data_IF_250352647936
#
_entry.id   IF_250352647936
#
_cell.length_a   1.000
_cell.length_b   1.000
_cell.length_c   1.000
_cell.angle_alpha   90.00
_cell.angle_beta   90.00
_cell.angle_gamma   90.00
#
_symmetry.space_group_name_H-M   'P 1'
#
loop_
_entity.id
_entity.type
_entity.pdbx_description
1 polymer ?
#
# COMPACT_ATOMS: atom_id res chain seq x y z
N UNK A 1 -0.19 19.36 8.76
CA UNK A 1 0.90 19.36 8.48
C UNK A 1 1.85 18.04 7.74
N UNK A 2 1.67 17.11 7.73
CA UNK A 2 2.25 16.29 6.68
C UNK A 2 2.13 16.60 5.31
N UNK A 3 0.97 16.88 4.80
CA UNK A 3 0.88 17.19 3.37
C UNK A 3 1.46 18.99 2.81
N UNK A 4 1.64 19.54 3.63
CA UNK A 4 3.07 20.61 3.52
C UNK A 4 4.33 20.37 3.58
N UNK A 5 4.69 19.19 3.87
CA UNK A 5 5.61 18.49 3.73
C UNK A 5 6.01 17.38 2.90
N UNK A 6 5.24 17.28 1.79
CA UNK A 6 4.89 16.97 1.22
C UNK A 6 5.31 15.26 1.12
N UNK A 7 4.53 14.80 1.97
CA UNK A 7 4.66 13.01 2.52
C UNK A 7 3.68 12.03 1.94
N UNK A 8 2.33 12.95 1.41
CA UNK A 8 1.51 12.79 0.33
C UNK A 8 1.94 12.51 -1.08
N UNK A 9 2.62 13.39 -1.27
CA UNK A 9 3.00 13.23 -2.85
C UNK A 9 4.14 13.12 -3.44
N UNK A 10 4.88 11.81 -2.17
CA UNK A 10 6.38 11.81 -2.67
C UNK A 10 6.69 11.22 -4.27
N UNK A 11 5.83 10.97 -4.91
CA UNK A 11 6.38 10.02 -6.08
C UNK A 11 5.14 10.82 -7.50
N UNK A 12 4.27 11.70 -6.25
CA UNK A 12 3.86 12.38 -7.96
C UNK A 12 4.36 13.40 -8.35
N UNK A 13 4.16 13.37 -9.72
CA UNK A 13 5.39 14.93 -10.36
C UNK A 13 5.00 16.21 -9.63
N UNK A 14 5.52 17.66 -9.92
CA UNK A 14 5.45 18.29 -9.37
C UNK A 14 4.48 19.05 -10.33
N UNK A 15 4.16 18.95 -11.49
CA UNK A 15 2.93 19.78 -12.31
C UNK A 15 1.25 19.16 -11.61
N UNK A 16 1.43 18.30 -10.61
CA UNK A 16 0.46 17.44 -9.81
C UNK A 16 0.63 18.27 -8.55
N UNK A 17 1.41 18.72 -7.88
CA UNK A 17 1.87 19.32 -7.16
C UNK A 17 2.42 18.30 -5.74
N UNK A 18 3.01 17.30 -6.18
CA UNK A 18 4.01 16.31 -5.32
C UNK A 18 5.14 16.97 -5.31
N UNK A 19 6.23 15.94 -4.69
CA UNK A 19 8.01 16.12 -4.89
C UNK A 19 8.47 15.57 -6.89
N UNK A 20 7.95 14.65 -6.93
CA UNK A 20 8.28 13.85 -7.97
C UNK A 20 9.70 13.04 -7.43
N UNK A 21 9.96 12.56 -6.42
CA UNK A 21 11.12 11.54 -6.00
C UNK A 21 10.99 10.45 -6.88
N UNK A 22 12.05 9.72 -7.15
CA UNK A 22 11.89 8.38 -7.41
C UNK A 22 11.93 7.22 -6.50
N UNK A 23 11.92 6.10 -6.75
CA UNK A 23 11.53 4.89 -5.87
C UNK A 23 12.76 4.91 -4.89
N UNK A 24 14.37 5.17 -4.81
CA UNK A 24 15.32 5.03 -3.91
C UNK A 24 14.43 6.48 -2.87
N UNK A 25 14.94 7.52 -3.07
CA UNK A 25 14.74 8.60 -2.47
C UNK A 25 12.68 8.26 -1.33
N UNK A 26 11.99 8.10 -2.14
CA UNK A 26 11.14 7.31 -1.41
C UNK A 26 10.79 6.60 -0.36
N UNK A 27 11.68 5.73 -1.02
CA UNK A 27 11.93 4.15 0.01
C UNK A 27 12.60 4.84 0.99
N UNK A 28 13.66 5.82 0.90
CA UNK A 28 14.59 6.39 2.46
C UNK A 28 13.61 7.07 3.41
N UNK A 29 12.57 7.78 2.66
CA UNK A 29 11.32 9.22 3.73
C UNK A 29 10.70 7.82 4.44
N UNK A 30 10.24 6.63 3.48
CA UNK A 30 9.38 5.73 4.22
C UNK A 30 10.23 4.64 5.70
N UNK A 31 11.58 4.87 5.29
CA UNK A 31 12.61 4.00 6.35
C UNK A 31 12.74 5.08 7.11
N UNK A 32 12.75 6.44 7.09
CA UNK A 32 13.09 7.28 8.85
C UNK A 32 11.67 7.43 8.88
N UNK A 33 10.69 7.58 8.10
CA UNK A 33 9.26 7.36 9.61
C UNK A 33 8.97 6.18 9.72
N UNK A 34 9.79 5.08 9.60
CA UNK A 34 9.70 3.58 10.16
C UNK A 34 10.49 3.60 11.31
N UNK A 35 11.56 4.34 11.37
CA UNK A 35 12.25 4.13 13.16
C UNK A 35 11.68 5.45 13.81
N UNK A 36 10.41 6.41 13.28
CA UNK A 36 9.44 6.50 14.51
C UNK A 36 8.32 6.13 14.99
N UNK A 37 7.70 5.99 13.93
CA UNK A 37 5.93 5.71 13.94
C UNK A 37 5.93 4.30 12.80
N UNK A 38 5.74 3.19 12.95
CA UNK A 38 5.59 2.23 12.46
C UNK A 38 3.98 2.24 11.55
N UNK A 39 2.96 2.83 12.07
CA UNK A 39 1.54 3.36 11.92
C UNK A 39 1.47 4.66 10.95
N UNK A 40 2.06 5.47 11.64
CA UNK A 40 1.94 6.18 10.28
C UNK A 40 3.01 5.99 9.10
N UNK A 41 3.84 5.02 9.25
CA UNK A 41 4.77 5.04 7.86
C UNK A 41 3.49 4.37 7.01
N UNK A 42 2.81 3.01 7.81
CA UNK A 42 1.63 2.57 6.86
C UNK A 42 0.52 3.04 6.22
N UNK A 43 0.27 4.51 6.71
CA UNK A 43 -1.16 5.12 6.38
C UNK A 43 -0.30 5.97 5.21
N UNK A 44 0.93 6.54 5.51
CA UNK A 44 1.89 7.58 4.66
C UNK A 44 2.10 6.76 3.14
N UNK A 45 2.44 5.38 3.53
CA UNK A 45 2.72 3.93 2.55
C UNK A 45 1.79 3.81 1.57
N UNK A 46 0.68 3.55 2.89
CA UNK A 46 -1.01 2.79 1.52
C UNK A 46 -1.30 4.10 0.93
N UNK A 47 -1.86 5.22 1.56
CA UNK A 47 -1.76 6.41 0.58
C UNK A 47 -1.13 6.54 -0.87
N UNK A 48 0.31 6.65 -0.83
CA UNK A 48 1.32 6.79 -1.96
C UNK A 48 1.31 5.61 -3.28
N UNK A 49 1.08 4.31 -2.16
CA UNK A 49 1.87 3.13 -2.60
C UNK A 49 0.30 2.71 -3.45
N UNK A 50 -0.54 2.66 -2.89
CA UNK A 50 -1.75 1.80 -2.78
C UNK A 50 -3.30 2.65 -3.08
N UNK A 51 -2.98 4.28 -2.62
CA UNK A 51 -4.28 5.30 -3.33
C UNK A 51 -3.60 5.30 -4.56
N UNK A 52 -2.91 6.76 -4.62
CA UNK A 52 -2.25 7.25 -5.52
C UNK A 52 -1.96 6.52 -6.82
N UNK A 53 -0.59 5.49 -6.37
CA UNK A 53 0.02 5.56 -7.53
C UNK A 53 -1.00 4.63 -8.53
N UNK A 54 -1.94 3.71 -8.36
CA UNK A 54 -2.62 3.12 -9.40
C UNK A 54 -2.93 4.36 -10.19
N UNK A 55 -3.82 5.69 -10.09
CA UNK A 55 -4.00 6.62 -10.58
C UNK A 55 -3.26 7.36 -11.32
N UNK A 56 -1.83 7.35 -11.08
CA UNK A 56 -0.82 8.16 -11.46
C UNK A 56 -0.43 7.15 -12.43
N UNK A 57 -0.05 5.95 -12.72
CA UNK A 57 0.10 5.40 -13.49
C UNK A 57 -0.86 4.55 -14.71
N UNK A 58 -2.14 4.32 -14.40
CA UNK A 58 -2.86 3.82 -15.01
C UNK A 58 -4.03 4.75 -15.11
N UNK A 59 -4.56 5.55 -14.36
CA UNK A 59 -5.63 7.16 -14.73
C UNK A 59 -5.61 7.46 -16.29
N UNK A 60 -6.36 8.05 -16.49
CA UNK A 60 -6.92 9.08 -17.65
C UNK A 60 -5.75 10.14 -17.51
N UNK A 61 -5.64 11.14 -18.48
CA UNK A 61 -5.56 12.39 -18.07
C UNK A 61 -6.10 13.08 -17.13
N UNK A 62 -7.58 13.23 -17.94
CA UNK A 62 -8.52 13.60 -16.69
C UNK A 62 -8.80 13.51 -15.22
N UNK A 63 -8.32 12.05 -15.36
CA UNK A 63 -8.28 11.54 -13.76
C UNK A 63 -7.47 12.48 -13.09
N UNK A 64 -6.08 12.26 -13.81
CA UNK A 64 -4.82 12.65 -12.97
C UNK A 64 -4.92 14.36 -12.60
N UNK A 65 -5.38 14.85 -13.76
CA UNK A 65 -5.87 16.29 -13.57
C UNK A 65 -6.65 16.58 -12.14
N UNK A 66 -7.81 15.72 -12.21
CA UNK A 66 -8.86 15.89 -11.10
C UNK A 66 -8.29 15.75 -9.92
N UNK A 67 -7.65 14.60 -10.13
CA UNK A 67 -7.34 14.05 -8.51
C UNK A 67 -6.10 13.92 -7.74
N UNK A 68 -4.99 13.86 -8.67
CA UNK A 68 -3.71 13.77 -7.77
C UNK A 68 -3.18 15.32 -7.58
N UNK A 69 -4.33 16.55 -8.04
CA UNK A 69 -3.57 17.67 -6.72
C UNK A 69 -3.71 17.95 -6.05
N UNK A 70 -4.69 17.15 -5.44
CA UNK A 70 -5.91 16.90 -3.91
C UNK A 70 -5.15 15.91 -3.13
N UNK A 71 -4.66 15.02 -3.90
CA UNK A 71 -4.08 13.72 -3.48
C UNK A 71 -2.67 13.96 -2.91
N UNK A 72 -2.22 14.72 -3.75
CA UNK A 72 -0.44 15.03 -3.60
C UNK A 72 -0.46 16.07 -2.37
N UNK A 73 -1.37 16.48 -2.19
CA UNK A 73 -1.05 17.60 -0.92
C UNK A 73 -1.93 17.21 0.56
N UNK A 74 -2.35 15.90 0.25
CA UNK A 74 -3.38 15.45 1.43
C UNK A 74 -4.57 15.99 1.96
N UNK A 75 -5.11 16.95 0.50
CA UNK A 75 -6.46 17.12 0.84
C UNK A 75 -7.60 16.34 1.17
N UNK A 76 -7.26 15.71 -0.09
CA UNK A 76 -8.19 13.90 -0.05
C UNK A 76 -7.16 13.03 0.06
N UNK A 77 -7.48 12.09 0.67
CA UNK A 77 -6.73 10.40 0.65
C UNK A 77 -7.63 9.55 0.14
N UNK A 78 -6.65 8.78 -0.68
CA UNK A 78 -7.00 7.44 -1.32
C UNK A 78 -6.30 5.83 -0.52
N UNK A 79 -7.58 5.48 -1.10
CA UNK A 79 -7.23 4.17 -0.75
C UNK A 79 -7.60 2.78 -1.22
N UNK A 80 -7.06 1.76 -0.84
CA UNK A 80 -7.72 0.39 -2.03
C UNK A 80 -7.82 -0.79 -1.21
N UNK A 81 -9.03 -1.20 -2.38
CA UNK A 81 -10.44 -2.53 -1.53
C UNK A 81 -9.96 -3.36 -2.41
N UNK A 82 -9.15 -4.08 -2.24
CA UNK A 82 -9.15 -5.73 -3.02
C UNK A 82 -9.98 -7.05 -2.08
N UNK A 83 -9.09 -7.11 -0.92
CA UNK A 83 -9.64 -8.14 -0.38
C UNK A 83 -10.96 -8.25 0.64
N UNK A 84 -11.45 -9.37 0.12
CA UNK A 84 -12.75 -10.24 0.47
C UNK A 84 -12.86 -11.31 1.63
N UNK A 85 -13.69 -11.46 2.05
CA UNK A 85 -13.25 -12.78 3.14
C UNK A 85 -12.89 -13.99 2.96
N UNK A 86 -13.61 -14.37 1.15
CA UNK A 86 -13.07 -15.52 0.49
C UNK A 86 -11.97 -15.15 -0.14
N UNK A 87 -11.41 -14.46 -0.57
CA UNK A 87 -10.12 -14.07 -1.34
C UNK A 87 -9.20 -13.16 -1.04
N UNK A 88 -8.21 -13.60 0.18
CA UNK A 88 -7.09 -12.75 0.41
C UNK A 88 -5.91 -13.36 -0.07
N UNK A 89 -5.35 -15.02 0.42
CA UNK A 89 -4.21 -14.79 -0.16
C UNK A 89 -4.51 -15.51 -1.79
N UNK A 90 -5.27 -15.89 -2.33
CA UNK A 90 -5.97 -15.89 -3.50
C UNK A 90 -6.61 -14.54 -4.19
N UNK A 91 -6.53 -13.36 -4.44
CA UNK A 91 -6.85 -12.13 -4.66
C UNK A 91 -7.61 -11.93 -5.76
N UNK A 92 -7.36 -13.21 -6.86
CA UNK A 92 -8.06 -13.41 -8.11
C UNK A 92 -9.75 -14.03 -8.14
N UNK A 93 -9.97 -14.40 -6.40
CA UNK A 93 -11.34 -15.41 -6.14
C UNK A 93 -12.14 -14.63 -5.89
N UNK A 94 -11.90 -13.31 -6.00
CA UNK A 94 -13.35 -11.86 -5.52
C UNK A 94 -13.96 -12.11 -5.98
N UNK A 95 -15.30 -12.00 -5.39
CA UNK A 95 -16.68 -12.67 -6.03
C UNK A 95 -16.86 -11.21 -6.11
N UNK A 96 -17.32 -9.95 -5.76
CA UNK A 96 -17.37 -8.48 -6.10
C UNK A 96 -17.41 -8.22 -7.35
N UNK A 97 -18.85 -7.96 -8.09
CA UNK A 97 -18.90 -7.74 -9.50
C UNK A 97 -18.96 -6.35 -9.68
N UNK A 98 -18.69 -6.41 -11.02
CA UNK A 98 -19.04 -4.66 -12.12
C UNK A 98 -20.52 -5.77 -12.66
N UNK A 99 -21.82 -5.00 -12.88
CA UNK A 99 -22.86 -5.41 -13.38
C UNK A 99 -23.10 -4.44 -14.42
N UNK A 100 -23.05 -4.87 -15.98
CA UNK A 100 -23.63 -3.77 -16.83
C UNK A 100 -25.38 -3.14 -16.26
N UNK A 101 -25.33 -2.37 -16.55
CA UNK A 101 -26.35 -1.67 -16.43
C UNK A 101 -26.91 -0.41 -17.59
N UNK A 102 -26.43 -0.94 -18.69
CA UNK A 102 -26.78 -0.05 -19.86
C UNK A 102 -26.33 1.23 -19.59
N UNK A 103 -26.44 2.17 -20.99
CA UNK A 103 -25.44 3.01 -20.98
C UNK A 103 -24.28 3.32 -20.78
N UNK A 104 -23.22 2.05 -20.73
CA UNK A 104 -22.06 2.60 -20.55
C UNK A 104 -21.47 2.62 -19.26
N UNK A 105 -22.44 1.80 -18.49
CA UNK A 105 -22.55 1.64 -16.57
C UNK A 105 -22.45 0.48 -16.43
N UNK A 106 -21.80 0.86 -15.17
CA UNK A 106 -21.96 -0.48 -14.44
C UNK A 106 -22.49 -0.24 -13.07
N UNK A 107 -22.95 -1.31 -12.20
CA UNK A 107 -23.03 -1.07 -10.91
C UNK A 107 -22.25 -2.55 -10.25
N UNK A 108 -21.57 -1.85 -9.06
CA UNK A 108 -20.41 -2.72 -8.15
C UNK A 108 -21.75 -3.26 -7.00
N UNK A 109 -21.64 -4.76 -7.29
CA UNK A 109 -22.24 -5.50 -5.97
C UNK A 109 -20.95 -6.32 -4.96
N UNK A 110 -21.38 -6.26 -4.01
CA UNK A 110 -20.16 -6.93 -3.11
C UNK A 110 -19.86 -6.16 -1.75
N UNK A 111 -19.02 -6.78 -0.99
CA UNK A 111 -17.97 -6.06 0.32
C UNK A 111 -16.31 -6.59 -0.18
N UNK A 112 -16.15 -5.84 0.83
CA UNK A 112 -14.33 -5.94 0.63
C UNK A 112 -14.09 -5.71 2.51
N UNK A 113 -12.82 -6.42 2.53
CA UNK A 113 -12.54 -6.04 3.74
C UNK A 113 -11.19 -5.66 4.43
N UNK A 114 -10.87 -5.23 5.44
CA UNK A 114 -9.24 -4.67 5.61
C UNK A 114 -9.02 -3.82 4.90
N UNK A 115 -9.60 -3.09 4.01
CA UNK A 115 -9.65 -1.78 3.36
C UNK A 115 -8.71 -0.81 4.14
N UNK A 116 -7.67 -0.46 4.13
CA UNK A 116 -6.94 0.49 5.04
C UNK A 116 -6.77 2.07 4.74
N UNK A 117 -7.00 2.68 5.68
CA UNK A 117 -8.06 4.18 5.54
C UNK A 117 -9.16 4.14 4.33
N UNK A 118 -9.58 3.36 4.42
CA UNK A 118 -11.31 3.41 3.57
C UNK A 118 -12.02 4.03 4.23
N UNK A 119 -12.16 4.34 5.43
CA UNK A 119 -13.57 5.19 6.07
C UNK A 119 -12.52 7.40 6.16
N UNK A 120 -11.54 7.15 5.97
CA UNK A 120 -10.54 8.36 5.54
C UNK A 120 -10.98 8.99 4.33
N UNK A 121 -10.40 8.11 3.11
CA UNK A 121 -10.75 8.54 1.76
C UNK A 121 -11.37 9.14 1.27
N UNK A 122 -11.13 9.80 0.25
CA UNK A 122 -11.86 10.51 -0.55
C UNK A 122 -12.57 9.94 -1.85
N UNK A 123 -11.64 9.01 -1.60
CA UNK A 123 -11.67 7.85 -3.17
C UNK A 123 -11.14 6.91 -2.96
N UNK A 124 -11.64 5.68 -3.30
CA UNK A 124 -10.95 4.07 -3.25
C UNK A 124 -10.56 3.35 -4.19
N UNK A 125 -10.07 3.37 -5.07
CA UNK A 125 -10.04 1.83 -6.10
C UNK A 125 -9.66 0.55 -5.61
N UNK A 126 -11.26 0.19 -5.83
CA UNK A 126 -12.04 -0.77 -6.22
C UNK A 126 -11.64 -1.82 -7.27
N UNK A 127 -11.50 -3.06 -6.52
CA UNK A 127 -11.54 -3.97 -7.52
C UNK A 127 -12.65 -5.71 -7.38
N UNK A 128 -12.83 -5.61 -8.92
CA UNK A 128 -14.14 -6.32 -9.26
C UNK A 128 -13.94 -6.87 -10.49
N UNK A 129 -14.50 -8.39 -9.92
CA UNK A 129 -14.90 -9.26 -11.20
C UNK A 129 -15.90 -8.40 -12.53
N UNK A 130 -15.31 -7.99 -13.71
CA UNK A 130 -16.25 -7.21 -14.57
C UNK A 130 -17.24 -8.42 -15.17
N UNK A 131 -18.13 -7.97 -15.33
CA UNK A 131 -18.82 -9.02 -16.42
C UNK A 131 -19.51 -8.46 -17.69
N UNK A 132 -19.32 -8.75 -18.70
CA UNK A 132 -20.02 -8.51 -19.88
C UNK A 132 -21.22 -8.31 -19.61
N UNK A 133 -22.16 -8.11 -21.48
CA UNK A 133 -23.45 -8.44 -21.19
C UNK A 133 -24.57 -9.51 -21.14
N UNK A 134 -23.58 -10.65 -21.28
CA UNK A 134 -24.39 -11.86 -21.35
C UNK A 134 -23.81 -12.63 -19.86
N UNK A 135 -23.50 -11.72 -18.90
CA UNK A 135 -22.97 -12.10 -17.64
C UNK A 135 -21.70 -12.87 -17.54
N UNK A 136 -20.61 -13.03 -18.22
CA UNK A 136 -19.50 -13.54 -18.16
C UNK A 136 -18.83 -12.81 -18.16
N UNK A 137 -17.59 -13.76 -17.19
CA UNK A 137 -16.73 -12.89 -17.18
C UNK A 137 -15.06 -12.35 -17.59
N UNK A 138 -15.29 -11.57 -17.95
CA UNK A 138 -14.10 -10.44 -17.85
C UNK A 138 -12.49 -10.51 -17.74
N UNK A 139 -12.81 -10.66 -16.50
CA UNK A 139 -11.91 -10.34 -15.70
C UNK A 139 -11.65 -9.29 -14.26
N UNK A 140 -10.87 -9.20 -13.61
CA UNK A 140 -10.89 -7.95 -12.58
C UNK A 140 -10.78 -6.67 -13.08
N UNK A 141 -11.18 -6.35 -12.86
CA UNK A 141 -11.37 -4.30 -13.37
C UNK A 141 -11.55 -3.41 -11.73
N UNK A 142 -10.34 -2.58 -12.50
CA UNK A 142 -10.17 -1.31 -11.00
C UNK A 142 -11.14 -0.36 -11.59
N UNK A 143 -11.77 0.11 -10.64
CA UNK A 143 -12.69 1.72 -10.24
C UNK A 143 -12.11 2.41 -9.90
N UNK A 144 -12.14 3.60 -9.64
CA UNK A 144 -11.73 4.62 -8.63
C UNK A 144 -13.39 5.30 -8.53
N UNK A 145 -13.37 5.20 -7.06
CA UNK A 145 -15.17 5.25 -6.70
C UNK A 145 -15.01 5.98 -5.51
N UNK A 146 -15.55 7.33 -5.50
CA UNK A 146 -16.20 8.24 -4.46
C UNK A 146 -16.81 7.83 -3.47
N UNK A 147 -16.28 8.16 -2.63
CA UNK A 147 -16.64 8.14 -0.67
C UNK A 147 -18.27 8.54 -0.78
N UNK A 148 -18.61 9.58 -1.22
CA UNK A 148 -20.45 9.96 -1.05
C UNK A 148 -20.98 8.90 -2.51
N UNK A 149 -20.56 7.98 -2.79
CA UNK A 149 -21.28 7.47 -4.08
C UNK A 149 -22.46 6.84 -3.29
N UNK A 150 -23.56 7.24 -4.51
CA UNK A 150 -24.98 6.20 -3.59
C UNK A 150 -24.84 4.68 -3.75
N UNK A 151 -24.86 4.08 -2.45
CA UNK A 151 -24.82 2.76 -2.78
C UNK A 151 -23.20 2.42 -1.80
N UNK A 152 -22.34 3.14 -1.62
CA UNK A 152 -21.10 2.83 -1.25
C UNK A 152 -21.57 3.09 0.18
N UNK A 153 -21.22 1.96 0.75
CA UNK A 153 -21.61 2.16 2.61
C UNK A 153 -19.92 1.58 3.43
N UNK A 154 -19.37 2.33 4.24
CA UNK A 154 -18.26 1.94 5.22
C UNK A 154 -19.10 1.10 6.25
N UNK A 155 -18.30 -0.29 6.88
CA UNK A 155 -18.27 -0.44 7.99
C UNK A 155 -17.41 -0.29 9.27
N UNK A 156 -17.77 -0.71 10.11
CA UNK A 156 -17.09 -0.47 11.51
C UNK A 156 -15.61 -0.54 11.29
N UNK A 157 -14.85 0.24 12.00
CA UNK A 157 -13.33 -0.23 11.86
C UNK A 157 -12.95 -1.24 12.93
N UNK A 158 -11.96 -1.60 12.62
CA UNK A 158 -11.81 -3.39 12.85
C UNK A 158 -10.97 -2.94 13.95
N UNK A 159 -11.27 -3.61 15.71
CA UNK A 159 -10.41 -3.47 16.38
C UNK A 159 -9.17 -4.63 16.02
N UNK A 160 -7.85 -4.07 15.70
CA UNK A 160 -6.76 -5.09 15.23
C UNK A 160 -5.86 -4.67 16.65
N UNK A 161 -5.04 -6.04 16.44
CA UNK A 161 -3.95 -6.54 17.48
C UNK A 161 -2.79 -5.38 17.44
N UNK A 162 -3.03 -4.18 16.94
CA UNK A 162 -0.94 -3.24 16.12
C UNK A 162 -2.03 -2.77 15.07
N UNK A 163 -1.34 -1.56 14.99
CA UNK A 163 -1.57 -0.16 13.84
C UNK A 163 -3.11 0.24 14.20
N UNK A 164 -3.30 0.63 15.20
CA UNK A 164 -4.49 1.45 15.77
C UNK A 164 -4.47 2.78 15.77
N UNK A 165 -3.56 3.43 15.28
CA UNK A 165 -3.64 4.56 14.46
C UNK A 165 -4.15 5.00 13.23
N UNK A 166 -4.48 4.00 12.39
CA UNK A 166 -4.87 3.35 11.05
C UNK A 166 -6.05 2.84 10.88
N UNK A 167 -6.89 3.70 10.43
CA UNK A 167 -8.58 2.96 10.26
C UNK A 167 -7.96 1.99 9.41
N UNK A 168 -8.53 0.68 9.58
CA UNK A 168 -8.84 -0.65 8.88
C UNK A 168 -10.51 -0.72 8.96
N UNK A 169 -10.90 -0.77 7.83
CA UNK A 169 -12.77 -1.18 7.94
C UNK A 169 -12.97 -1.92 6.74
N UNK A 170 -14.21 -2.52 6.75
CA UNK A 170 -15.20 -3.17 5.91
C UNK A 170 -15.82 -2.03 4.64
N UNK A 171 -15.73 -2.28 3.20
CA UNK A 171 -16.13 -1.63 2.56
C UNK A 171 -17.75 -2.16 1.74
N UNK A 172 -18.86 -1.66 1.87
CA UNK A 172 -20.23 -2.36 1.09
C UNK A 172 -20.46 -1.62 -0.02
N UNK A 173 -20.50 -2.52 -1.08
CA UNK A 173 -20.93 -1.93 -2.62
C UNK A 173 -22.67 -2.63 -2.88
N UNK A 174 -23.63 -1.88 -2.70
CA UNK A 174 -25.13 -1.65 -2.68
C UNK A 174 -25.67 -1.43 -3.93
N UNK A 175 -24.96 -1.62 -5.11
CA UNK A 175 -25.46 -1.27 -6.39
C UNK A 175 -24.73 0.44 -6.52
N UNK A 176 -23.54 0.53 -6.23
CA UNK A 176 -22.98 1.91 -6.65
C UNK A 176 -22.56 1.70 -7.98
N UNK A 177 -23.37 2.77 -8.68
CA UNK A 177 -22.79 3.12 -10.22
C UNK A 177 -21.80 3.60 -10.38
N UNK A 178 -21.18 3.55 -11.46
CA UNK A 178 -19.73 3.44 -11.86
C UNK A 178 -19.80 3.95 -13.51
N UNK A 179 -19.07 4.52 -14.19
CA UNK A 179 -19.00 4.68 -15.71
C UNK A 179 -17.34 4.41 -16.25
N UNK A 180 -17.29 4.20 -17.55
CA UNK A 180 -16.44 3.88 -17.92
C UNK A 180 -14.86 4.97 -17.38
N UNK A 181 -15.27 6.47 -17.09
CA UNK A 181 -14.44 7.34 -16.65
C UNK A 181 -13.78 6.96 -15.53
N UNK A 182 -14.29 6.11 -14.93
CA UNK A 182 -13.71 5.99 -13.48
C UNK A 182 -12.65 4.55 -13.53
N UNK A 183 -12.70 3.65 -14.50
CA UNK A 183 -11.70 2.60 -14.76
C UNK A 183 -10.92 3.11 -14.66
N UNK A 184 -9.54 2.38 -14.22
CA UNK A 184 -8.20 2.27 -14.11
C UNK A 184 -7.55 2.03 -15.07
N UNK A 185 -6.86 1.86 -15.95
CA UNK A 185 -6.56 0.83 -17.05
C UNK A 185 -7.32 0.52 -18.07
N UNK A 186 -7.44 -0.83 -18.48
CA UNK A 186 -7.82 -1.61 -19.13
C UNK A 186 -9.41 -2.30 -18.72
N UNK A 187 -10.60 -3.06 -19.07
CA UNK A 187 -11.19 -3.41 -18.80
C UNK A 187 -11.05 -5.15 -18.05
N UNK A 188 -11.07 -5.47 -17.11
CA UNK A 188 -10.19 -6.90 -17.24
C UNK A 188 -9.10 -7.33 -17.06
N UNK A 189 -8.07 -5.84 -16.73
CA UNK A 189 -6.77 -5.89 -16.50
C UNK A 189 -6.27 -5.19 -15.42
N UNK A 190 -7.11 -5.35 -14.07
CA UNK A 190 -7.07 -4.61 -12.78
C UNK A 190 -6.17 -5.62 -12.16
N UNK A 191 -6.06 -6.45 -12.16
CA UNK A 191 -4.74 -7.20 -11.54
C UNK A 191 -3.50 -7.01 -12.00
N UNK A 192 -3.47 -6.41 -13.09
CA UNK A 192 -2.21 -5.55 -13.34
C UNK A 192 -2.09 -4.56 -12.56
N UNK A 193 -3.05 -3.47 -12.44
CA UNK A 193 -2.69 -2.62 -11.44
C UNK A 193 -3.12 -2.79 -9.91
N UNK A 194 -3.25 -3.80 -9.44
CA UNK A 194 -3.13 -4.02 -8.69
C UNK A 194 -1.67 -4.84 -8.19
N UNK A 195 -1.65 -5.53 -8.68
CA UNK A 195 0.29 -6.22 -8.83
C UNK A 195 1.30 -5.00 -8.23
N UNK A 196 0.93 -4.30 -9.50
CA UNK A 196 2.10 -3.18 -9.52
C UNK A 196 1.97 -2.06 -7.85
N UNK A 197 0.90 -2.06 -7.59
CA UNK A 197 0.67 -1.30 -6.39
C UNK A 197 0.96 -2.16 -5.00
N UNK A 198 0.97 -3.67 -4.95
CA UNK A 198 1.29 -4.62 -3.90
C UNK A 198 2.81 -4.62 -4.10
N UNK A 199 3.42 -4.98 -5.25
CA UNK A 199 4.80 -5.00 -5.33
C UNK A 199 5.29 -3.83 -4.61
N UNK A 200 5.09 -2.47 -4.99
CA UNK A 200 5.95 -0.91 -3.99
C UNK A 200 5.45 -1.17 -3.03
N UNK A 201 4.11 -1.53 -2.50
CA UNK A 201 3.83 -1.76 -0.92
C UNK A 201 4.50 -2.56 -0.12
N UNK A 202 5.12 -3.37 -0.48
CA UNK A 202 5.84 -4.57 0.20
C UNK A 202 7.16 -3.86 -0.01
N UNK A 203 7.94 -3.27 -0.88
CA UNK A 203 9.30 -2.38 -0.94
C UNK A 203 9.19 -1.45 -0.01
N UNK A 204 7.75 -0.47 0.38
CA UNK A 204 7.74 0.40 1.24
C UNK A 204 7.78 -0.47 2.36
N UNK A 205 6.78 -1.46 2.89
CA UNK A 205 7.20 -2.07 3.89
C UNK A 205 7.85 -2.41 4.29
N UNK A 206 8.92 -3.12 4.04
CA UNK A 206 10.33 -3.62 3.84
C UNK A 206 11.26 -2.40 4.33
N UNK A 207 11.52 -1.30 4.12
CA UNK A 207 12.13 -0.13 3.68
C UNK A 207 11.49 0.37 5.86
N UNK A 208 10.03 0.37 5.65
CA UNK A 208 9.78 0.93 6.99
C UNK A 208 10.44 0.33 8.05
N UNK A 209 9.85 -1.13 7.78
CA UNK A 209 10.53 -2.20 9.03
C UNK A 209 11.86 -2.66 8.85
N UNK A 210 13.30 -1.84 8.18
CA UNK A 210 14.23 -1.51 7.89
C UNK A 210 14.50 -0.27 9.22
N UNK A 211 14.10 0.70 8.95
CA UNK A 211 13.74 2.03 9.90
C UNK A 211 13.64 1.61 11.62
N UNK A 212 12.74 0.81 11.75
CA UNK A 212 12.19 0.20 12.75
C UNK A 212 13.28 -0.78 13.16
N UNK A 213 13.78 -1.54 12.56
CA UNK A 213 15.27 -2.19 13.28
C UNK A 213 16.42 -1.44 13.34
N UNK A 214 16.27 -0.62 12.87
CA UNK A 214 17.82 0.15 13.08
C UNK A 214 17.26 0.75 14.27
N UNK A 215 16.46 1.53 14.66
CA UNK A 215 15.95 2.03 15.98
C UNK A 215 16.07 1.05 16.83
N UNK A 216 15.43 -0.36 17.18
CA UNK A 216 15.69 -0.71 18.02
C UNK A 216 17.10 -1.68 18.38
N UNK A 217 17.88 -1.35 17.20
CA UNK A 217 19.56 -1.67 17.40
C UNK A 217 20.02 -0.54 18.06
N UNK A 218 19.69 1.22 18.02
CA UNK A 218 20.33 1.99 18.30
C UNK A 218 19.86 2.16 19.85
N UNK A 219 18.55 1.71 20.27
CA UNK A 219 18.10 1.72 21.35
C UNK A 219 18.95 0.44 22.79
N UNK A 220 18.84 -1.04 21.61
CA UNK A 220 18.83 -2.31 22.29
C UNK A 220 20.88 -1.77 22.71
N UNK A 221 21.52 -1.41 21.69
CA UNK A 221 23.09 -0.68 22.11
C UNK A 221 23.52 0.40 23.06
N UNK A 222 22.22 1.53 23.21
CA UNK A 222 22.38 2.52 24.35
C UNK A 222 22.08 1.71 25.86
N UNK A 223 20.85 0.91 25.90
CA UNK A 223 20.71 0.61 27.01
C UNK A 223 22.00 -0.56 27.37
N UNK A 224 22.35 -1.65 26.50
CA UNK A 224 23.53 -2.24 26.73
C UNK A 224 24.68 -1.57 27.18
N UNK A 225 24.93 -0.38 26.85
CA UNK A 225 26.06 0.31 27.05
C UNK A 225 25.87 0.65 29.03
N UNK A 226 25.30 1.10 29.29
CA UNK A 226 24.82 1.91 30.89
C UNK A 226 24.37 0.50 31.02
N UNK A 227 23.80 -0.55 31.09
CA UNK A 227 23.31 -1.45 32.07
C UNK A 227 24.22 -2.36 32.56
N UNK A 228 24.75 -1.87 34.12
CA UNK A 228 26.13 -3.01 34.44
C UNK A 228 25.37 -4.45 35.19
N UNK A 229 25.78 -5.65 35.15
CA UNK A 229 25.54 -6.97 35.30
C UNK A 229 26.99 -7.62 36.14
N UNK A 230 26.98 -8.22 36.27
CA UNK A 230 28.11 -9.22 37.53
C UNK A 230 29.44 -8.86 36.96
N UNK A 231 29.07 -9.00 35.80
CA UNK A 231 30.64 -8.91 35.04
C UNK A 231 31.35 -7.75 33.97
N UNK A 232 30.32 -6.37 34.15
CA UNK A 232 30.58 -5.42 33.96
C UNK A 232 29.36 -5.04 33.14
N UNK A 233 29.59 -4.28 32.31
CA UNK A 233 28.35 -3.74 30.96
C UNK A 233 28.07 -4.46 30.82
N UNK A 234 26.46 -4.90 29.81
CA UNK A 234 25.98 -5.51 29.66
C UNK A 234 26.47 -5.64 28.30
N UNK A 235 26.33 -4.98 27.62
CA UNK A 235 27.56 -4.32 26.17
C UNK A 235 28.97 -5.74 26.30
N UNK A 236 29.42 -5.83 27.44
CA UNK A 236 30.77 -6.82 27.05
C UNK A 236 30.71 -8.17 27.62
N UNK A 237 29.36 -8.63 27.41
CA UNK A 237 28.48 -9.95 27.12
C UNK A 237 28.54 -10.44 25.92
N UNK A 238 29.75 -11.63 25.76
CA UNK A 238 29.81 -12.21 24.44
C UNK A 238 28.17 -12.74 23.73
N UNK A 239 27.51 -12.97 24.67
CA UNK A 239 25.69 -13.43 24.24
C UNK A 239 25.20 -11.99 23.68
N UNK A 240 25.34 -11.03 24.53
CA UNK A 240 24.76 -9.14 23.62
C UNK A 240 24.93 -9.22 22.32
N UNK A 241 26.54 -8.91 22.60
CA UNK A 241 27.60 -8.68 20.87
C UNK A 241 27.12 -9.82 20.07
N UNK A 242 27.01 -10.72 19.92
CA UNK A 242 26.72 -11.83 18.97
C UNK A 242 25.22 -11.34 18.42
N UNK A 243 24.26 -10.91 19.42
CA UNK A 243 22.81 -10.35 19.06
C UNK A 243 22.96 -9.46 18.08
N UNK A 244 23.84 -8.33 18.98
CA UNK A 244 23.66 -7.12 18.04
C UNK A 244 24.55 -7.15 16.71
N UNK A 245 25.91 -8.16 16.61
CA UNK A 245 26.13 -8.41 15.59
C UNK A 245 25.58 -9.01 14.35
N UNK A 246 24.56 -9.87 14.60
CA UNK A 246 23.58 -10.87 13.79
C UNK A 246 22.76 -9.75 13.56
N UNK A 247 22.15 -8.74 14.29
CA UNK A 247 21.26 -7.89 13.89
C UNK A 247 21.47 -6.61 13.13
N UNK A 248 22.58 -6.04 13.42
CA UNK A 248 23.52 -5.19 12.29
C UNK A 248 23.27 -5.93 10.84
N UNK A 249 23.85 -7.47 10.90
CA UNK A 249 24.33 -8.17 9.84
C UNK A 249 22.87 -7.91 9.21
N UNK A 250 21.65 -8.16 9.72
CA UNK A 250 20.29 -8.79 9.29
C UNK A 250 20.06 -7.02 8.39
N UNK A 251 20.22 -6.15 8.87
CA UNK A 251 19.78 -4.73 8.29
C UNK A 251 20.55 -4.33 7.58
N UNK A 252 21.70 -4.30 7.36
CA UNK A 252 22.61 -4.19 6.29
C UNK A 252 21.96 -5.18 4.83
N UNK A 253 22.11 -6.29 5.03
CA UNK A 253 21.92 -7.55 4.32
C UNK A 253 20.24 -6.74 3.32
N UNK A 254 19.41 -6.67 4.63
CA UNK A 254 17.67 -6.35 4.06
C UNK A 254 18.21 -4.84 3.14
N UNK A 255 18.59 -3.91 3.89
CA UNK A 255 18.67 -2.76 3.24
C UNK A 255 19.33 -2.95 1.77
N UNK A 256 20.45 -3.30 1.91
CA UNK A 256 21.21 -3.62 0.48
C UNK A 256 19.97 -4.28 -0.74
N UNK A 257 19.07 -4.96 -0.30
CA UNK A 257 18.35 -6.09 -0.91
C UNK A 257 17.34 -4.95 -1.48
N UNK A 258 16.53 -4.40 -0.81
CA UNK A 258 15.80 -3.51 -0.81
C UNK A 258 15.88 -1.76 -1.62
N UNK A 259 17.34 -1.39 -1.74
CA UNK A 259 17.42 -0.50 -2.06
C UNK A 259 17.97 -1.06 -3.85
N UNK A 260 18.34 -1.83 -3.61
CA UNK A 260 19.19 -2.40 -5.33
C UNK A 260 18.03 -2.43 -6.11
N UNK A 261 16.97 -3.17 -5.12
CA UNK A 261 15.58 -3.60 -5.78
C UNK A 261 14.88 -2.01 -6.71
N UNK A 262 14.94 -0.88 -5.78
CA UNK A 262 14.37 0.50 -6.27
C UNK A 262 15.35 0.98 -7.06
N UNK A 263 16.54 0.73 -7.20
CA UNK A 263 17.69 1.34 -8.32
C UNK A 263 17.36 0.58 -9.74
N UNK A 264 17.23 -0.61 -9.23
CA UNK A 264 16.66 -1.35 -10.30
C UNK A 264 15.79 -0.66 -11.20
N UNK A 265 14.43 -0.38 -10.46
CA UNK A 265 13.27 0.47 -10.94
C UNK A 265 13.18 1.17 -11.42
N UNK A 266 13.79 2.46 -11.17
CA UNK A 266 13.90 3.66 -11.34
C UNK A 266 15.09 3.44 -12.47
N UNK A 267 16.03 2.23 -13.23
CA UNK A 267 16.52 2.05 -14.07
C UNK A 267 15.31 1.88 -15.55
N UNK A 268 14.29 1.41 -14.85
CA UNK A 268 13.67 1.05 -15.78
C UNK A 268 13.54 -0.57 -15.91
N UNK A 269 13.80 -1.26 -15.38
CA UNK A 269 14.38 -2.75 -15.04
C UNK A 269 12.48 -3.45 -14.10
N UNK A 270 12.30 -4.57 -15.09
CA UNK A 270 11.32 -4.97 -14.45
C UNK A 270 11.84 -6.09 -13.30
N UNK A 271 11.50 -5.93 -12.44
CA UNK A 271 11.94 -6.64 -10.95
C UNK A 271 11.08 -8.28 -11.43
N UNK A 272 11.37 -9.57 -11.30
CA UNK A 272 11.03 -10.30 -11.50
C UNK A 272 9.99 -10.57 -10.62
N UNK A 273 8.54 -11.13 -10.81
CA UNK A 273 7.58 -11.15 -10.02
C UNK A 273 7.68 -12.30 -8.93
N UNK A 274 7.87 -12.35 -7.49
CA UNK A 274 8.02 -13.11 -6.49
C UNK A 274 6.87 -14.46 -6.47
N UNK A 275 5.80 -13.68 -7.24
CA UNK A 275 4.83 -14.50 -6.85
C UNK A 275 4.45 -16.23 -7.09
N UNK A 276 5.48 -17.08 -7.78
CA UNK A 276 5.70 -18.03 -7.56
C UNK A 276 6.27 -18.64 -6.54
N UNK A 277 6.87 -18.29 -5.88
CA UNK A 277 7.75 -18.51 -4.64
C UNK A 277 7.30 -18.12 -3.54
N UNK A 278 6.47 -17.52 -3.19
CA UNK A 278 6.17 -16.91 -1.75
C UNK A 278 4.46 -17.82 -2.00
N UNK A 279 3.78 -18.47 -2.94
CA UNK A 279 2.84 -19.49 -2.61
C UNK A 279 3.58 -20.80 -2.26
N UNK A 280 4.21 -21.32 -2.58
CA UNK A 280 5.22 -22.48 -2.04
C UNK A 280 5.68 -22.05 -0.78
N UNK A 281 6.26 -21.40 -0.52
CA UNK A 281 6.89 -21.19 1.25
C UNK A 281 5.36 -20.96 2.05
N UNK A 282 4.28 -20.62 1.58
CA UNK A 282 2.80 -20.67 2.57
C UNK A 282 1.80 -21.71 2.68
N UNK A 283 2.81 -22.43 1.52
CA UNK A 283 1.86 -24.29 1.88
C UNK A 283 2.81 -25.04 2.12
N UNK A 284 3.69 -24.72 3.25
CA UNK A 284 4.72 -26.28 3.99
C UNK A 284 4.36 -25.37 5.19
#
# INVERSE_FOLDING_TARGET
DFGNRGLFGLQVPPEYGGIGLNNVDALRVIQQLGAIDQTLTLFIGNHNVLGVRPILKYGSLAQKEQLLPKLATGREIAAFALTESGAGSNPRAISTRAIPNGNGSCLLQGSKIWSGSALWSSVINIFVQQLDSNGEAMGISCFVVNQGAKGLRQGPEALTMGMRGMVQNSVFLEGVSVKQQQLLGEAGAGMKVAQDAMMHGRLGLAAGCIGGMKRCAQLMLRYSERRLVSTGSLLENPVTLVRLSNLTAMITALETLVFTVAELLDKGFSVPRSEEHTSELQSR
#
